data_IF_855907955744
#
_entry.id   IF_855907955744
#
_cell.length_a   1.000
_cell.length_b   1.000
_cell.length_c   1.000
_cell.angle_alpha   90.00
_cell.angle_beta   90.00
_cell.angle_gamma   90.00
#
_symmetry.space_group_name_H-M   'P 1'
#
loop_
_entity.id
_entity.type
_entity.pdbx_description
1 polymer ?
#
# COMPACT_ATOMS: atom_id res chain seq x y z
N UNK A 1 15.15 -18.04 51.10
CA UNK A 1 14.79 -16.73 50.16
C UNK A 1 14.98 -17.70 49.00
N UNK A 2 14.22 -17.30 47.66
CA UNK A 2 14.32 -18.13 46.53
C UNK A 2 14.66 -16.97 45.48
N UNK A 3 15.97 -17.34 44.78
CA UNK A 3 16.78 -17.35 43.59
C UNK A 3 15.95 -16.17 42.84
N UNK A 4 16.19 -15.13 42.32
CA UNK A 4 15.28 -14.16 41.82
C UNK A 4 15.83 -15.05 40.20
N UNK A 5 14.82 -14.74 39.01
CA UNK A 5 15.28 -15.56 37.76
C UNK A 5 15.84 -14.05 36.61
N UNK A 6 16.62 -14.49 36.34
CA UNK A 6 17.08 -13.77 35.77
C UNK A 6 16.36 -12.93 33.88
N UNK A 7 16.16 -11.35 33.83
CA UNK A 7 15.26 -11.13 33.16
C UNK A 7 15.69 -11.10 31.25
N UNK A 8 14.48 -12.12 30.73
CA UNK A 8 15.15 -12.15 29.45
C UNK A 8 15.47 -10.89 28.63
N UNK A 9 16.42 -10.55 28.32
CA UNK A 9 16.87 -9.79 27.68
C UNK A 9 15.56 -9.84 26.14
N UNK A 10 15.12 -9.09 25.55
CA UNK A 10 14.55 -8.89 24.34
C UNK A 10 15.69 -8.81 23.64
N UNK A 11 15.51 -9.68 22.38
CA UNK A 11 16.96 -8.98 21.71
C UNK A 11 16.58 -8.17 20.36
N UNK A 12 16.59 -7.04 20.61
CA UNK A 12 15.81 -6.16 19.02
C UNK A 12 16.90 -6.36 17.76
N UNK A 13 17.36 -7.18 17.82
CA UNK A 13 17.94 -7.39 16.35
C UNK A 13 17.04 -8.71 15.48
N UNK A 14 16.27 -9.25 15.78
CA UNK A 14 15.52 -9.53 14.79
C UNK A 14 14.28 -9.11 14.57
N UNK A 15 13.74 -7.87 14.64
CA UNK A 15 12.35 -7.01 13.83
C UNK A 15 12.89 -5.91 13.00
N UNK A 16 14.11 -5.96 12.53
CA UNK A 16 14.82 -4.90 11.24
C UNK A 16 13.75 -5.86 10.14
N UNK A 17 14.08 -7.16 9.92
CA UNK A 17 13.25 -7.57 8.54
C UNK A 17 12.53 -8.15 8.77
N UNK A 18 11.01 -7.43 8.63
CA UNK A 18 10.11 -7.50 8.27
C UNK A 18 9.99 -8.40 6.70
N UNK A 19 10.34 -9.63 6.76
CA UNK A 19 9.62 -10.45 6.25
C UNK A 19 8.31 -9.90 5.63
N UNK A 20 8.17 -9.63 4.49
CA UNK A 20 6.67 -9.55 3.89
C UNK A 20 6.18 -10.68 3.98
N UNK A 21 5.27 -11.31 5.14
CA UNK A 21 5.09 -12.57 5.56
C UNK A 21 3.13 -12.48 4.96
N UNK A 22 3.27 -11.83 3.94
CA UNK A 22 1.67 -11.28 3.21
C UNK A 22 2.31 -13.22 2.42
N UNK A 23 2.58 -13.74 2.86
CA UNK A 23 2.58 -15.52 1.70
C UNK A 23 1.41 -15.60 1.84
N UNK A 24 0.71 -15.74 0.19
CA UNK A 24 -0.57 -16.05 -0.05
C UNK A 24 -0.39 -17.70 0.00
N UNK A 25 -1.13 -18.40 1.10
CA UNK A 25 -0.93 -19.45 1.81
C UNK A 25 -1.90 -20.31 1.14
N UNK A 26 -2.47 -20.00 -0.20
CA UNK A 26 -3.63 -20.34 -1.01
C UNK A 26 -3.01 -21.13 -2.41
N UNK A 27 -1.63 -20.78 -2.46
CA UNK A 27 -1.41 -21.61 -3.74
C UNK A 27 0.02 -22.42 -3.57
N UNK A 28 0.65 -22.05 -2.86
CA UNK A 28 1.79 -22.78 -2.66
C UNK A 28 3.12 -22.56 -3.47
N UNK A 29 2.85 -21.41 -3.72
CA UNK A 29 3.80 -20.37 -5.02
C UNK A 29 4.46 -18.98 -4.67
N UNK A 30 5.22 -19.04 -3.96
CA UNK A 30 6.19 -18.07 -3.33
C UNK A 30 6.76 -17.10 -4.28
N UNK A 31 5.88 -16.80 -5.63
CA UNK A 31 6.25 -16.49 -6.97
C UNK A 31 5.50 -14.58 -6.47
N UNK A 32 4.63 -14.65 -5.97
CA UNK A 32 3.59 -13.52 -6.14
C UNK A 32 2.81 -14.08 -7.68
N UNK A 33 2.95 -14.94 -8.33
CA UNK A 33 2.01 -15.51 -9.46
C UNK A 33 1.25 -15.91 -9.20
N UNK A 34 -0.08 -15.44 -9.98
CA UNK A 34 -1.44 -15.86 -9.47
C UNK A 34 -2.42 -15.24 -11.37
N UNK A 35 -3.41 -16.36 -11.22
CA UNK A 35 -4.12 -16.47 -12.76
C UNK A 35 -5.65 -14.72 -12.36
N UNK A 36 -5.27 -14.30 -13.07
CA UNK A 36 -6.28 -12.94 -14.00
C UNK A 36 -6.84 -13.53 -14.67
N UNK A 37 -7.70 -12.36 -15.23
CA UNK A 37 -8.99 -12.91 -16.66
C UNK A 37 -7.52 -12.60 -18.07
N UNK A 38 -6.71 -12.05 -17.64
CA UNK A 38 -5.79 -11.66 -18.81
C UNK A 38 -4.29 -13.14 -18.62
N UNK A 39 -4.35 -13.94 -17.87
CA UNK A 39 -3.72 -15.30 -17.94
C UNK A 39 -2.80 -14.74 -16.60
N UNK A 40 -1.93 -15.35 -16.72
CA UNK A 40 -0.42 -15.38 -15.16
C UNK A 40 -0.07 -14.15 -15.22
N UNK A 41 -0.45 -13.55 -13.88
CA UNK A 41 -0.08 -11.96 -13.98
C UNK A 41 0.25 -11.44 -12.04
N UNK A 42 0.85 -10.95 -12.12
CA UNK A 42 1.48 -10.17 -11.07
C UNK A 42 1.04 -8.71 -10.71
N UNK A 43 0.14 -8.67 -9.32
CA UNK A 43 0.16 -7.29 -9.01
C UNK A 43 0.65 -6.07 -8.35
N UNK A 44 1.03 -5.51 -8.87
CA UNK A 44 1.78 -4.65 -8.23
C UNK A 44 0.87 -3.23 -7.58
N UNK A 45 0.41 -3.64 -5.87
CA UNK A 45 0.28 -2.48 -5.23
C UNK A 45 0.30 -1.47 -5.06
N UNK A 46 0.44 -0.01 -4.70
CA UNK A 46 1.54 1.00 -5.19
C UNK A 46 0.77 2.00 -4.26
N UNK A 47 1.79 2.82 -3.46
CA UNK A 47 1.32 4.26 -2.83
C UNK A 47 2.29 5.06 -3.39
N UNK A 48 1.77 6.56 -4.27
CA UNK A 48 2.17 7.07 -4.49
C UNK A 48 2.39 8.60 -4.36
N UNK A 49 3.29 9.46 -4.07
CA UNK A 49 3.25 11.01 -3.71
C UNK A 49 2.89 12.18 -4.70
N UNK A 50 2.55 13.13 -4.96
CA UNK A 50 1.86 13.90 -5.93
C UNK A 50 2.73 13.99 -7.16
N UNK A 51 3.88 14.03 -6.96
CA UNK A 51 4.69 13.85 -8.40
C UNK A 51 4.58 12.31 -9.25
N UNK A 52 4.08 11.59 -8.86
CA UNK A 52 3.58 10.33 -9.57
C UNK A 52 5.07 9.65 -8.87
N UNK A 53 5.62 9.88 -7.69
CA UNK A 53 7.14 8.59 -7.71
C UNK A 53 6.23 8.02 -6.68
N UNK A 54 6.97 6.50 -6.87
CA UNK A 54 6.55 4.92 -5.75
C UNK A 54 6.81 5.60 -4.52
N UNK A 55 6.33 5.40 -3.70
CA UNK A 55 6.76 6.03 -2.24
C UNK A 55 6.67 3.83 -1.27
N UNK A 56 5.91 3.18 -1.66
CA UNK A 56 5.60 2.19 -1.45
C UNK A 56 5.22 1.07 -1.98
N UNK A 57 5.51 -0.10 -2.09
CA UNK A 57 5.13 -1.31 -3.00
C UNK A 57 4.70 -2.67 -2.26
N UNK A 58 3.81 -2.93 -2.76
CA UNK A 58 3.43 -4.44 -2.50
C UNK A 58 3.22 -5.15 -3.69
N UNK A 59 3.94 -6.87 -3.72
CA UNK A 59 3.63 -7.60 -4.73
C UNK A 59 2.39 -8.56 -4.36
N UNK A 60 1.45 -8.83 -5.31
CA UNK A 60 0.94 -10.32 -5.06
C UNK A 60 0.60 -11.04 -6.35
N UNK A 61 -0.17 -11.55 -5.72
CA UNK A 61 -0.56 -12.57 -7.09
C UNK A 61 -1.69 -12.03 -7.70
N UNK A 62 -2.21 -11.90 -9.03
CA UNK A 62 -2.66 -11.05 -9.97
C UNK A 62 -4.25 -11.24 -9.85
N UNK A 63 -4.62 -12.32 -9.02
CA UNK A 63 -6.03 -11.81 -8.44
C UNK A 63 -6.54 -11.18 -6.65
N UNK A 64 -5.67 -10.85 -6.50
CA UNK A 64 -5.31 -10.52 -5.32
C UNK A 64 -6.09 -9.33 -4.38
N UNK A 65 -7.03 -9.04 -4.12
CA UNK A 65 -8.64 -7.83 -3.64
C UNK A 65 -7.23 -6.52 -3.30
N UNK A 66 -7.16 -5.97 -3.80
CA UNK A 66 -6.51 -4.23 -3.53
C UNK A 66 -6.53 -4.02 -1.73
N UNK A 67 -8.05 -4.00 -1.42
CA UNK A 67 -8.41 -3.64 -0.51
C UNK A 67 -7.62 -4.51 1.03
N UNK A 68 -7.35 -6.05 0.74
CA UNK A 68 -6.83 -6.80 1.63
C UNK A 68 -5.66 -6.32 2.07
N UNK A 69 -4.59 -5.81 0.92
CA UNK A 69 -3.60 -5.69 1.36
C UNK A 69 -2.62 -3.60 1.49
N UNK A 70 -4.01 -3.29 1.46
CA UNK A 70 -3.63 -1.69 1.46
C UNK A 70 -3.37 -1.34 3.11
N UNK A 71 -3.01 -2.32 4.47
CA UNK A 71 -2.54 -2.23 5.77
C UNK A 71 -0.91 -2.91 5.29
N UNK A 72 -0.62 -3.52 4.46
CA UNK A 72 0.82 -3.84 4.04
C UNK A 72 1.29 -2.92 3.42
N UNK A 73 0.80 -1.83 2.61
CA UNK A 73 1.41 -0.80 1.62
C UNK A 73 1.64 0.00 2.77
N UNK A 74 0.66 0.46 3.55
CA UNK A 74 0.63 1.60 4.29
C UNK A 74 1.65 1.55 5.17
N UNK A 75 2.21 0.02 5.33
CA UNK A 75 3.34 -0.04 6.27
C UNK A 75 4.57 0.28 5.86
N UNK A 76 4.38 0.04 4.77
CA UNK A 76 5.83 0.21 3.61
C UNK A 76 6.12 1.68 3.59
N UNK A 77 5.76 2.87 3.59
CA UNK A 77 5.67 3.83 3.64
C UNK A 77 6.68 4.33 4.62
N UNK A 78 8.04 4.46 3.81
CA UNK A 78 8.89 4.93 4.85
C UNK A 78 9.37 5.95 4.38
N UNK A 79 9.63 7.20 4.36
CA UNK A 79 10.51 8.71 3.97
C UNK A 79 11.65 8.92 4.80
N UNK A 80 12.37 9.05 4.40
CA UNK A 80 13.36 9.57 5.18
C UNK A 80 13.81 11.18 5.27
N UNK A 81 13.92 11.23 6.35
CA UNK A 81 14.09 13.28 5.82
C UNK A 81 15.30 13.37 6.05
N UNK A 82 15.33 14.92 5.43
CA UNK A 82 16.56 15.17 5.44
C UNK A 82 17.58 15.76 6.57
N UNK A 83 17.10 15.58 7.44
CA UNK A 83 17.74 16.34 9.12
C UNK A 83 17.52 14.66 9.73
N UNK A 84 18.51 15.06 11.02
CA UNK A 84 18.35 13.87 11.67
C UNK A 84 16.79 13.52 12.45
N UNK A 85 16.44 12.47 12.68
CA UNK A 85 15.36 11.96 13.05
C UNK A 85 14.50 10.94 12.42
N UNK A 86 13.41 9.97 13.12
CA UNK A 86 12.76 9.10 12.25
C UNK A 86 12.36 9.39 11.06
N UNK A 87 12.40 8.37 9.98
CA UNK A 87 11.62 8.22 8.61
C UNK A 87 9.92 9.20 9.11
N UNK A 88 9.74 9.73 7.80
CA UNK A 88 7.93 9.46 8.26
C UNK A 88 7.14 8.59 7.18
N UNK A 89 6.22 7.95 8.23
CA UNK A 89 6.02 6.39 7.94
C UNK A 89 4.14 6.84 7.87
N UNK A 90 3.67 8.01 8.60
CA UNK A 90 2.55 8.83 8.36
C UNK A 90 1.83 9.82 7.24
N UNK A 91 1.41 9.46 5.90
CA UNK A 91 1.08 10.47 5.10
C UNK A 91 0.05 11.43 5.96
N UNK A 92 -0.02 12.65 5.59
CA UNK A 92 -1.40 13.55 6.11
C UNK A 92 -2.65 13.05 5.79
N UNK A 93 -2.47 12.78 4.35
CA UNK A 93 -3.76 12.32 3.27
C UNK A 93 -3.65 10.97 2.34
N UNK A 94 -5.10 10.35 2.48
CA UNK A 94 -4.64 9.20 1.48
C UNK A 94 -5.73 9.55 0.70
N UNK A 95 -5.21 9.19 -0.48
CA UNK A 95 -6.74 9.60 -2.02
C UNK A 95 -6.64 7.94 -2.59
N UNK A 96 -7.54 7.13 -2.50
CA UNK A 96 -7.83 5.96 -2.73
C UNK A 96 -9.45 5.83 -3.32
N UNK A 97 -9.41 4.40 -4.15
CA UNK A 97 -10.37 4.38 -4.82
C UNK A 97 -11.46 4.36 -4.37
N UNK A 98 -12.88 3.83 -4.29
CA UNK A 98 -13.76 3.36 -3.65
C UNK A 98 -13.72 1.52 -3.32
N UNK A 99 -12.84 1.02 -4.05
CA UNK A 99 -12.62 -0.26 -3.34
C UNK A 99 -12.09 -0.64 -2.56
N UNK A 100 -11.59 0.83 -1.97
CA UNK A 100 -10.49 0.83 -0.52
C UNK A 100 -11.89 1.84 0.28
N UNK A 101 -13.21 1.64 0.33
CA UNK A 101 -14.34 2.13 1.08
C UNK A 101 -14.58 1.18 2.14
N UNK A 102 -14.21 0.75 3.02
CA UNK A 102 -14.37 -0.47 3.99
C UNK A 102 -14.21 0.16 5.33
N UNK A 103 -15.30 -0.24 6.17
CA UNK A 103 -15.00 0.28 7.78
C UNK A 103 -13.58 0.28 8.35
N UNK A 104 -12.87 -0.89 7.90
CA UNK A 104 -11.81 -0.88 8.50
C UNK A 104 -10.60 -0.20 8.06
N UNK A 105 -10.71 0.07 6.95
CA UNK A 105 -9.51 0.84 6.66
C UNK A 105 -9.98 2.46 6.84
N UNK A 106 -10.96 2.84 6.70
CA UNK A 106 -11.56 4.22 7.41
C UNK A 106 -11.32 4.28 9.09
N UNK A 107 -11.54 3.21 9.78
CA UNK A 107 -11.36 3.25 10.97
C UNK A 107 -9.69 3.01 10.93
N UNK A 108 -8.67 2.69 10.58
CA UNK A 108 -7.31 2.44 10.45
C UNK A 108 -6.84 3.65 10.02
N UNK A 109 -7.26 4.13 9.19
CA UNK A 109 -6.97 6.34 9.18
C UNK A 109 -6.91 6.75 9.69
N UNK A 110 -7.95 7.22 10.67
CA UNK A 110 -8.58 7.47 11.70
C UNK A 110 -8.39 7.26 12.91
N UNK A 111 -7.76 6.21 13.16
CA UNK A 111 -6.86 5.89 14.52
C UNK A 111 -5.50 6.45 14.21
N UNK A 112 -4.98 6.59 13.01
CA UNK A 112 -3.75 6.75 12.55
C UNK A 112 -3.73 8.68 12.26
N UNK A 113 -4.76 9.11 12.83
CA UNK A 113 -5.06 10.27 12.39
C UNK A 113 -4.39 10.95 10.88
N UNK A 114 -4.98 10.37 9.42
CA UNK A 114 -4.76 10.69 8.36
C UNK A 114 -6.02 10.78 8.38
N UNK A 115 -6.12 11.65 6.85
CA UNK A 115 -7.54 12.40 6.33
C UNK A 115 -7.46 11.12 5.21
N UNK A 116 -9.07 10.19 5.03
CA UNK A 116 -9.01 10.04 4.15
C UNK A 116 -10.00 10.60 3.12
N UNK A 117 -9.33 10.52 1.04
CA UNK A 117 -10.69 11.25 0.70
C UNK A 117 -10.52 9.88 -0.68
N UNK A 118 -11.53 8.58 0.10
CA UNK A 118 -12.42 7.73 -0.48
C UNK A 118 -13.70 7.55 -0.87
N UNK A 119 -14.18 7.60 -1.92
CA UNK A 119 -15.74 7.99 -2.24
C UNK A 119 -16.35 6.58 -1.86
N UNK A 120 -17.20 6.85 -1.51
CA UNK A 120 -18.45 5.68 -0.64
C UNK A 120 -18.97 5.02 -2.01
N UNK A 121 -18.86 3.16 -2.01
CA UNK A 121 -20.16 2.92 -3.19
C UNK A 121 -21.53 3.68 -2.79
N UNK A 122 -22.32 3.10 -4.29
CA UNK A 122 -23.35 3.77 -3.83
C UNK A 122 -24.73 2.30 -3.17
N UNK A 123 -23.95 1.34 -3.42
CA UNK A 123 -24.43 0.29 -2.33
C UNK A 123 -24.21 0.70 -0.88
N UNK A 124 -22.97 0.89 -0.50
CA UNK A 124 -22.71 1.69 0.97
C UNK A 124 -23.61 2.57 1.45
N UNK A 125 -23.71 3.59 0.12
CA UNK A 125 -25.02 4.90 0.10
C UNK A 125 -26.25 4.76 1.01
N UNK A 126 -26.88 3.38 -0.34
CA UNK A 126 -28.38 3.12 -0.08
C UNK A 126 -28.43 2.27 1.17
N UNK A 127 -27.91 1.51 1.65
CA UNK A 127 -27.10 0.79 2.93
C UNK A 127 -27.63 1.71 4.21
N UNK A 128 -26.89 3.14 3.99
CA UNK A 128 -26.71 3.70 5.21
C UNK A 128 -28.17 4.27 4.91
N UNK A 129 -28.52 4.93 4.47
CA UNK A 129 -29.47 5.71 3.89
C UNK A 129 -30.44 4.90 4.77
N UNK A 130 -30.89 3.24 4.06
CA UNK A 130 -32.18 2.54 4.43
C UNK A 130 -32.13 2.35 6.40
N UNK A 131 -30.99 2.28 6.73
CA UNK A 131 -30.97 2.54 8.42
C UNK A 131 -30.97 3.64 8.97
N UNK A 132 -31.40 5.08 8.44
CA UNK A 132 -32.00 5.95 8.67
C UNK A 132 -31.02 6.68 10.17
N UNK A 133 -31.40 7.25 11.07
CA UNK A 133 -30.01 7.45 12.18
C UNK A 133 -28.93 6.46 12.83
N UNK A 134 -29.60 5.13 12.61
CA UNK A 134 -28.48 3.92 12.38
C UNK A 134 -27.32 3.82 11.85
N UNK A 135 -28.26 4.13 10.28
CA UNK A 135 -26.88 4.74 9.32
C UNK A 135 -25.65 5.87 9.76
N UNK A 136 -25.67 6.23 10.89
CA UNK A 136 -24.92 7.06 10.76
C UNK A 136 -24.24 8.23 10.12
N UNK A 137 -22.98 9.02 10.20
CA UNK A 137 -22.55 10.48 9.59
C UNK A 137 -22.39 9.97 8.17
N UNK A 138 -22.40 10.32 6.89
CA UNK A 138 -21.68 10.10 5.95
C UNK A 138 -19.70 10.21 5.68
N UNK A 139 -19.27 9.65 5.26
CA UNK A 139 -17.98 9.96 5.59
C UNK A 139 -17.70 11.31 4.91
N UNK A 140 -16.67 12.07 4.92
CA UNK A 140 -16.30 13.39 4.46
C UNK A 140 -15.66 12.84 2.87
N UNK A 141 -16.23 13.21 2.03
CA UNK A 141 -15.52 13.40 0.87
C UNK A 141 -15.64 14.53 0.29
N UNK A 142 -14.65 15.05 -0.68
CA UNK A 142 -13.52 16.22 -1.15
C UNK A 142 -13.27 15.90 -2.83
N UNK A 143 -14.31 16.18 -3.85
CA UNK A 143 -14.41 15.78 -5.12
C UNK A 143 -12.99 16.87 -5.71
N UNK A 144 -12.58 17.45 -5.20
CA UNK A 144 -11.19 18.20 -6.24
C UNK A 144 -10.45 17.45 -5.49
N UNK A 145 -9.61 17.45 -4.45
CA UNK A 145 -9.04 16.07 -4.49
C UNK A 145 -9.18 14.93 -4.79
N UNK A 146 -9.81 14.73 -4.67
CA UNK A 146 -10.40 12.67 -5.22
C UNK A 146 -10.00 13.37 -6.62
N UNK A 147 -9.72 14.31 -7.66
CA UNK A 147 -9.26 14.11 -8.46
C UNK A 147 -7.87 13.58 -8.65
N UNK A 148 -6.63 14.48 -7.93
CA UNK A 148 -5.19 13.96 -7.30
C UNK A 148 -5.64 12.71 -7.48
N UNK A 149 -6.16 11.43 -7.61
CA UNK A 149 -6.23 10.11 -7.25
C UNK A 149 -5.52 9.41 -8.87
N UNK A 150 -5.61 10.33 -10.23
CA UNK A 150 -4.79 10.08 -10.85
C UNK A 150 -3.77 10.06 -10.84
N UNK A 151 -2.93 10.66 -9.92
CA UNK A 151 -1.70 10.36 -9.47
C UNK A 151 -0.99 9.30 -9.73
N UNK A 152 -1.87 8.23 -9.10
CA UNK A 152 -1.37 6.99 -8.81
C UNK A 152 -1.45 6.04 -10.41
N UNK A 153 -2.28 6.37 -11.22
CA UNK A 153 -2.35 5.66 -12.50
C UNK A 153 -1.26 6.41 -13.42
N UNK A 154 -0.69 8.00 -13.24
CA UNK A 154 0.24 7.66 -13.73
C UNK A 154 1.37 7.56 -12.95
N UNK A 155 2.06 7.74 -11.74
CA UNK A 155 3.01 6.24 -11.76
C UNK A 155 3.15 5.55 -12.45
N UNK A 156 1.85 4.49 -11.99
CA UNK A 156 1.94 3.12 -12.76
C UNK A 156 2.43 2.99 -14.09
N UNK A 157 1.88 3.89 -15.20
CA UNK A 157 2.49 4.28 -16.02
C UNK A 157 3.79 4.56 -16.43
N UNK A 158 4.56 5.38 -15.59
CA UNK A 158 5.93 5.84 -15.07
C UNK A 158 6.40 4.26 -14.89
N UNK A 159 6.11 3.11 -14.25
CA UNK A 159 6.90 2.10 -13.97
C UNK A 159 6.33 1.38 -15.25
N UNK A 160 5.51 1.49 -16.01
CA UNK A 160 5.12 0.48 -17.27
C UNK A 160 6.17 0.70 -18.15
N UNK A 161 6.46 2.23 -18.40
CA UNK A 161 7.52 2.74 -19.36
C UNK A 161 8.80 1.93 -19.33
N UNK A 162 9.20 0.65 -18.42
CA UNK A 162 10.19 -0.10 -18.37
C UNK A 162 9.55 -1.40 -18.79
N UNK A 163 10.24 -1.50 -20.00
CA UNK A 163 10.24 -2.73 -20.50
C UNK A 163 9.70 -4.18 -19.65
N UNK A 164 11.05 -4.35 -18.67
CA UNK A 164 11.19 -5.73 -17.86
C UNK A 164 9.89 -5.17 -16.53
N UNK A 165 9.56 -4.41 -16.34
CA UNK A 165 8.08 -3.79 -15.31
C UNK A 165 6.90 -4.57 -15.84
N UNK A 166 6.34 -4.06 -17.38
CA UNK A 166 5.57 -4.13 -18.32
C UNK A 166 5.51 -5.47 -18.46
N UNK A 167 6.18 -6.27 -18.60
CA UNK A 167 6.63 -7.86 -19.35
C UNK A 167 6.66 -8.86 -18.33
N UNK A 168 7.05 -8.46 -17.45
CA UNK A 168 7.80 -9.24 -16.01
C UNK A 168 8.12 -10.59 -16.10
N UNK A 169 9.67 -10.22 -16.95
CA UNK A 169 10.24 -11.41 -17.53
C UNK A 169 11.24 -12.32 -16.26
N UNK A 170 11.22 -11.51 -15.16
CA UNK A 170 11.31 -12.28 -13.74
C UNK A 170 10.66 -12.94 -13.26
N UNK A 171 11.01 -14.62 -13.39
CA UNK A 171 10.57 -15.76 -12.42
C UNK A 171 10.08 -15.75 -11.55
N UNK A 172 11.17 -15.24 -10.60
CA UNK A 172 11.25 -14.92 -9.07
C UNK A 172 10.77 -13.40 -8.64
N UNK A 173 9.85 -13.74 -7.48
CA UNK A 173 9.53 -12.53 -6.72
C UNK A 173 10.20 -11.07 -6.40
N UNK A 174 11.35 -12.02 -5.71
CA UNK A 174 12.53 -10.83 -5.05
C UNK A 174 13.02 -10.20 -6.41
N UNK A 175 13.09 -10.87 -7.44
CA UNK A 175 13.98 -10.32 -8.67
C UNK A 175 13.31 -9.46 -9.28
N UNK A 176 11.69 -9.18 -9.52
CA UNK A 176 11.16 -8.74 -9.91
C UNK A 176 10.85 -7.60 -9.02
N UNK A 177 10.71 -7.97 -8.17
CA UNK A 177 10.73 -6.89 -7.18
C UNK A 177 12.12 -5.95 -6.98
N UNK A 178 13.09 -6.27 -7.32
CA UNK A 178 14.39 -5.85 -7.14
C UNK A 178 14.64 -4.62 -8.88
N UNK A 179 13.67 -5.42 -9.24
CA UNK A 179 13.25 -4.40 -10.85
C UNK A 179 12.41 -3.59 -11.05
N UNK A 180 11.73 -3.50 -9.98
CA UNK A 180 10.28 -2.73 -9.27
C UNK A 180 11.04 -1.35 -8.70
N UNK A 181 12.21 -1.88 -7.78
CA UNK A 181 12.95 -1.08 -6.73
C UNK A 181 13.67 0.13 -7.74
N UNK A 182 14.34 -0.49 -8.84
CA UNK A 182 15.56 -0.16 -9.71
C UNK A 182 14.83 0.93 -10.21
N UNK A 183 13.67 0.65 -11.30
CA UNK A 183 12.86 1.65 -11.71
C UNK A 183 12.32 3.01 -10.77
N UNK A 184 11.65 2.62 -9.92
CA UNK A 184 11.56 3.31 -8.59
C UNK A 184 12.39 4.69 -8.06
N UNK A 185 13.59 4.06 -7.78
CA UNK A 185 14.78 5.16 -7.90
C UNK A 185 15.21 5.74 -9.37
N UNK A 186 14.92 5.34 -10.29
CA UNK A 186 15.50 6.52 -11.48
C UNK A 186 14.00 7.06 -11.32
N UNK A 187 13.05 7.04 -11.19
CA UNK A 187 11.92 7.87 -11.10
C UNK A 187 12.34 8.94 -10.55
N UNK A 188 12.55 8.39 -9.06
CA UNK A 188 12.87 9.57 -8.01
C UNK A 188 14.07 10.32 -8.12
N UNK A 189 15.65 9.89 -8.74
CA UNK A 189 16.43 10.73 -9.67
C UNK A 189 16.14 11.41 -10.53
N UNK A 190 15.49 11.16 -11.65
CA UNK A 190 14.64 12.48 -12.65
C UNK A 190 13.56 13.38 -12.47
N UNK A 191 13.48 13.56 -10.79
CA UNK A 191 12.43 14.15 -10.27
C UNK A 191 12.95 14.40 -8.82
N UNK A 192 13.82 14.92 -8.73
CA UNK A 192 14.48 14.97 -7.28
C UNK A 192 13.71 16.28 -6.48
N UNK A 193 13.62 16.24 -5.92
CA UNK A 193 13.24 16.98 -4.15
C UNK A 193 13.98 18.19 -4.53
N UNK A 194 14.23 19.13 -4.68
CA UNK A 194 14.93 20.50 -4.69
C UNK A 194 14.33 21.29 -3.28
#
# INVERSE_FOLDING_TARGET
MPLARPARRRSWLTQGASRNTFHDQDTGVREALGRSRGGLTTKVHLAADRRCRPVARVLTAGQRNDAVVFEAVMAGIRIQRRGRGRPRTRPGRVVADKAYSSRAIRASLRQRGITATIPEPADQQANRTRKGSRGGRPPTFDPVRYKQRNVVERCVNKLKAFRAIASRYDKREYMYAGTVDIASIRIWLRDPVT
#
